data_IF_702829424129
#
_entry.id   IF_702829424129
#
_cell.length_a   1.000
_cell.length_b   1.000
_cell.length_c   1.000
_cell.angle_alpha   90.00
_cell.angle_beta   90.00
_cell.angle_gamma   90.00
#
_symmetry.space_group_name_H-M   'P 1'
#
loop_
_entity.id
_entity.type
_entity.pdbx_description
1 polymer ?
#
# COMPACT_ATOMS: atom_id res chain seq x y z
N UNK A 1 15.34 11.08 -23.09
CA UNK A 1 14.26 9.76 -22.54
C UNK A 1 14.37 8.56 -22.86
N UNK A 2 15.38 7.88 -23.52
CA UNK A 2 15.42 6.32 -23.76
C UNK A 2 15.95 5.83 -22.39
N UNK A 3 17.00 6.27 -21.50
CA UNK A 3 17.35 5.60 -20.21
C UNK A 3 16.15 5.45 -19.16
N UNK A 4 14.94 6.32 -18.97
CA UNK A 4 14.34 6.46 -18.70
C UNK A 4 12.86 4.97 -18.70
N UNK A 5 13.12 5.29 -20.09
CA UNK A 5 12.55 3.66 -20.39
C UNK A 5 13.08 2.49 -20.44
N UNK A 6 14.27 2.35 -20.10
CA UNK A 6 14.85 0.95 -20.27
C UNK A 6 15.26 1.30 -18.07
N UNK A 7 15.09 1.69 -18.01
CA UNK A 7 15.17 1.96 -16.29
C UNK A 7 13.45 1.42 -16.13
N UNK A 8 12.48 1.52 -16.26
CA UNK A 8 11.19 1.47 -16.36
C UNK A 8 10.66 -0.05 -16.94
N UNK A 9 11.53 -0.55 -17.85
CA UNK A 9 10.96 -2.00 -18.43
C UNK A 9 12.12 -2.66 -17.58
N UNK A 10 13.20 -2.93 -17.19
CA UNK A 10 14.01 -3.64 -15.97
C UNK A 10 13.19 -3.41 -14.65
N UNK A 11 12.37 -2.24 -14.42
CA UNK A 11 11.11 -2.11 -12.91
C UNK A 11 10.03 -3.40 -12.92
N UNK A 12 10.03 -3.41 -14.29
CA UNK A 12 8.67 -4.20 -14.50
C UNK A 12 9.04 -5.62 -14.42
N UNK A 13 9.68 -5.79 -14.46
CA UNK A 13 10.63 -7.23 -14.42
C UNK A 13 10.85 -7.84 -13.16
N UNK A 14 11.62 -7.08 -12.77
CA UNK A 14 11.88 -6.68 -11.25
C UNK A 14 10.71 -6.42 -9.97
N UNK A 15 10.02 -5.72 -10.29
CA UNK A 15 8.65 -5.59 -9.25
C UNK A 15 7.82 -7.12 -9.64
N UNK A 16 7.56 -8.17 -10.88
CA UNK A 16 6.84 -8.82 -10.77
C UNK A 16 7.66 -9.99 -10.59
N UNK A 17 9.08 -10.49 -10.08
CA UNK A 17 9.54 -11.30 -9.45
C UNK A 17 9.66 -10.65 -7.84
N UNK A 18 9.94 -9.74 -7.41
CA UNK A 18 9.60 -9.15 -5.62
C UNK A 18 8.26 -9.39 -5.74
N UNK A 19 7.05 -9.04 -6.13
CA UNK A 19 5.73 -9.61 -5.76
C UNK A 19 5.64 -10.90 -5.31
N UNK A 20 6.18 -12.21 -6.33
CA UNK A 20 5.88 -13.50 -6.28
C UNK A 20 6.86 -13.59 -5.04
N UNK A 21 7.60 -13.18 -4.62
CA UNK A 21 8.89 -13.03 -3.51
C UNK A 21 8.11 -12.66 -2.24
N UNK A 22 7.58 -11.67 -2.50
CA UNK A 22 6.62 -10.84 -1.13
C UNK A 22 5.48 -11.93 -1.04
N UNK A 23 4.76 -12.52 -1.95
CA UNK A 23 3.38 -13.22 -1.66
C UNK A 23 4.41 -14.49 -1.35
N UNK A 24 5.17 -15.02 -1.47
CA UNK A 24 5.05 -16.02 -0.86
C UNK A 24 5.71 -16.11 0.74
N UNK A 25 6.24 -14.99 1.13
CA UNK A 25 6.57 -14.77 2.49
C UNK A 25 5.95 -14.82 3.08
N UNK A 26 4.44 -13.73 2.73
CA UNK A 26 3.15 -13.75 2.93
C UNK A 26 2.46 -14.62 3.48
N UNK A 27 2.83 -15.80 2.15
CA UNK A 27 1.50 -16.96 2.75
C UNK A 27 2.52 -17.58 3.78
N UNK A 28 4.05 -18.16 3.51
CA UNK A 28 5.26 -19.01 5.04
C UNK A 28 5.07 -18.32 5.92
N UNK A 29 5.17 -17.05 6.23
CA UNK A 29 5.01 -16.56 7.60
C UNK A 29 4.03 -16.19 7.92
N UNK A 30 3.69 -16.84 9.11
CA UNK A 30 2.30 -16.30 9.74
C UNK A 30 2.58 -14.64 10.64
N UNK A 31 2.98 -14.11 9.51
CA UNK A 31 3.01 -12.85 9.79
C UNK A 31 1.48 -11.81 10.59
N UNK A 32 1.90 -11.91 11.70
CA UNK A 32 0.72 -11.22 13.09
C UNK A 32 0.01 -10.41 11.57
N UNK A 33 -1.61 -10.26 11.63
CA UNK A 33 -2.03 -9.35 11.02
C UNK A 33 -1.49 -7.59 11.42
N UNK A 34 -1.24 -7.22 12.54
CA UNK A 34 -0.34 -6.15 13.33
C UNK A 34 0.38 -6.07 12.42
N UNK A 35 1.48 -6.62 12.35
CA UNK A 35 2.99 -6.51 11.35
C UNK A 35 2.40 -6.30 9.97
N UNK A 36 1.62 -7.17 9.33
CA UNK A 36 0.73 -6.57 7.79
C UNK A 36 -0.01 -5.37 7.82
N UNK A 37 -0.62 -5.12 8.39
CA UNK A 37 -1.46 -4.08 8.59
C UNK A 37 -0.29 -2.46 9.28
N UNK A 38 0.64 -2.86 10.29
CA UNK A 38 1.77 -2.02 10.25
C UNK A 38 2.79 -1.35 9.17
N UNK A 39 3.01 -2.46 8.35
CA UNK A 39 3.82 -2.82 6.60
C UNK A 39 2.23 -1.33 6.13
N UNK A 40 1.68 -1.76 6.25
CA UNK A 40 0.58 -1.14 5.13
C UNK A 40 0.51 -0.15 5.25
N UNK A 41 0.42 0.58 6.69
CA UNK A 41 0.32 1.83 7.15
C UNK A 41 1.02 2.76 7.10
N UNK A 42 2.73 2.22 6.99
CA UNK A 42 3.63 2.92 7.13
C UNK A 42 4.02 3.16 5.78
N UNK A 43 3.42 2.43 4.34
CA UNK A 43 4.30 2.32 3.42
C UNK A 43 4.12 4.39 3.20
N UNK A 44 5.33 4.95 2.56
CA UNK A 44 5.19 6.48 1.84
C UNK A 44 3.87 6.67 1.34
N UNK A 45 3.23 5.59 0.24
CA UNK A 45 2.31 6.07 -0.57
C UNK A 45 1.15 6.20 0.07
N UNK A 46 0.72 5.60 1.16
CA UNK A 46 -0.35 5.50 2.01
C UNK A 46 -0.61 6.89 2.84
N UNK A 47 0.41 7.51 2.97
CA UNK A 47 -0.04 9.03 3.58
C UNK A 47 -0.32 9.58 2.82
N UNK A 48 -0.46 9.41 1.45
CA UNK A 48 -0.74 10.31 0.40
C UNK A 48 -1.97 10.66 0.58
N UNK A 49 -3.62 9.84 0.84
CA UNK A 49 -4.15 10.03 1.33
C UNK A 49 -4.38 11.28 2.34
N UNK A 50 -4.76 12.81 1.67
CA UNK A 50 -4.61 13.46 2.86
C UNK A 50 -6.27 12.56 3.99
N UNK A 51 -6.02 13.01 5.26
CA UNK A 51 -6.72 12.83 6.13
C UNK A 51 -7.90 13.94 5.54
N UNK A 52 -9.13 13.09 4.68
CA UNK A 52 -10.44 13.59 4.59
C UNK A 52 -11.16 13.34 6.07
N UNK A 53 -11.35 15.09 6.39
CA UNK A 53 -11.62 15.16 8.01
C UNK A 53 -13.29 14.27 7.85
N UNK A 54 -13.70 13.30 8.86
CA UNK A 54 -14.90 12.81 8.47
C UNK A 54 -15.97 13.79 8.41
N UNK A 55 -16.65 13.48 7.19
CA UNK A 55 -18.21 14.74 6.79
C UNK A 55 -18.83 15.19 7.97
N UNK A 56 -19.41 16.56 8.76
CA UNK A 56 -19.68 16.75 9.88
C UNK A 56 -21.07 15.79 9.85
N UNK A 57 -21.56 15.28 10.67
CA UNK A 57 -22.74 14.46 10.90
C UNK A 57 -23.55 15.97 11.58
N UNK A 58 -23.95 16.80 9.90
CA UNK A 58 -25.21 17.31 10.01
C UNK A 58 -26.32 16.86 10.28
N UNK A 59 -27.32 16.96 11.57
CA UNK A 59 -28.65 16.87 11.61
C UNK A 59 -29.10 15.53 11.83
N UNK A 60 -28.55 14.95 13.45
CA UNK A 60 -29.89 14.01 14.03
C UNK A 60 -30.89 15.45 14.66
N UNK A 61 -32.01 14.77 14.26
CA UNK A 61 -33.01 15.59 15.39
C UNK A 61 -33.26 14.67 16.14
N UNK A 62 -33.08 15.81 17.30
CA UNK A 62 -33.36 15.56 18.97
C UNK A 62 -34.52 14.94 18.93
N UNK A 63 -35.45 13.58 19.25
CA UNK A 63 -36.66 13.64 19.76
C UNK A 63 -36.65 14.01 21.16
#
# INVERSE_FOLDING_TARGET
MIMVAVLAELMEEYTVLLARVLEHLFYSAPFPRRVRFLILRNLPFASSYPHHPPPPLVGAPAA
#
